data_IF_142194730073
#
_entry.id   IF_142194730073
#
_cell.length_a   1.000
_cell.length_b   1.000
_cell.length_c   1.000
_cell.angle_alpha   90.00
_cell.angle_beta   90.00
_cell.angle_gamma   90.00
#
_symmetry.space_group_name_H-M   'P 1'
#
loop_
_entity.id
_entity.type
_entity.pdbx_description
1 polymer ?
#
# COMPACT_ATOMS: atom_id res chain seq x y z
N UNK A 1 20.16 7.52 9.94
CA UNK A 1 19.46 7.83 8.70
C UNK A 1 17.99 7.60 8.69
N UNK A 2 17.10 8.99 8.83
CA UNK A 2 15.47 8.29 8.58
C UNK A 2 15.44 7.81 7.85
N UNK A 3 14.72 6.20 8.78
CA UNK A 3 14.39 5.10 7.84
C UNK A 3 12.93 5.34 7.15
N UNK A 4 13.32 5.88 5.89
CA UNK A 4 12.19 6.01 5.04
C UNK A 4 11.36 4.58 4.91
N UNK A 5 9.94 4.52 5.59
CA UNK A 5 9.26 3.45 4.99
C UNK A 5 8.36 4.12 3.97
N UNK A 6 8.14 3.05 2.81
CA UNK A 6 6.98 3.90 1.90
C UNK A 6 5.75 2.63 2.10
N UNK A 7 4.50 2.49 2.87
CA UNK A 7 3.36 2.22 2.69
C UNK A 7 2.54 2.45 2.03
N UNK A 8 2.46 1.18 1.55
CA UNK A 8 1.57 1.22 0.11
C UNK A 8 0.13 0.40 0.45
N UNK A 9 -0.89 1.80 0.77
CA UNK A 9 -2.33 0.94 1.49
C UNK A 9 -3.55 1.54 -0.03
N UNK A 10 -3.78 0.03 0.07
CA UNK A 10 -4.86 -0.13 -1.12
C UNK A 10 -6.17 -0.42 -0.23
N UNK A 11 -7.42 -0.35 -1.15
CA UNK A 11 -8.78 0.21 -1.00
C UNK A 11 -9.43 -1.56 -0.88
N UNK A 12 -10.35 -1.35 0.24
CA UNK A 12 -10.82 -3.03 0.34
C UNK A 12 -11.33 -4.17 -0.20
N UNK A 13 -10.27 -5.06 -0.10
CA UNK A 13 -10.46 -6.03 -0.63
C UNK A 13 -10.54 -7.49 0.49
N UNK A 14 -12.12 -8.39 0.04
CA UNK A 14 -11.73 -9.44 1.19
C UNK A 14 -11.02 -10.43 0.32
N UNK A 15 -10.53 -11.59 1.20
CA UNK A 15 -9.44 -12.69 0.95
C UNK A 15 -10.78 -12.90 -0.61
N UNK A 16 -11.78 -13.81 -0.55
CA UNK A 16 -12.37 -14.13 -1.06
C UNK A 16 -12.77 -13.35 -2.98
N UNK A 17 -12.00 -12.47 -3.47
CA UNK A 17 -11.66 -11.80 -4.29
C UNK A 17 -10.19 -12.34 -4.78
N UNK A 18 -9.36 -12.61 -4.28
CA UNK A 18 -8.27 -13.31 -4.58
C UNK A 18 -7.99 -14.74 -4.36
N UNK A 19 -8.95 -15.42 -3.48
CA UNK A 19 -9.12 -16.82 -3.63
C UNK A 19 -9.24 -18.00 -4.45
N UNK A 20 -10.01 -17.20 -5.87
CA UNK A 20 -10.23 -17.83 -7.10
C UNK A 20 -9.22 -17.63 -8.24
N UNK A 21 -8.29 -17.10 -7.99
CA UNK A 21 -7.20 -16.61 -8.52
C UNK A 21 -6.15 -17.69 -9.29
N UNK A 22 -6.04 -18.89 -8.33
CA UNK A 22 -5.85 -20.78 -8.55
C UNK A 22 -6.78 -21.68 -8.55
N UNK A 23 -6.64 -22.40 -9.33
CA UNK A 23 -7.85 -23.38 -9.34
C UNK A 23 -7.88 -24.07 -7.75
N UNK A 24 -6.29 -24.30 -7.00
CA UNK A 24 -6.44 -24.83 -6.00
C UNK A 24 -7.15 -24.21 -4.69
N UNK A 25 -7.29 -22.57 -5.07
CA UNK A 25 -7.94 -21.68 -4.15
C UNK A 25 -7.58 -21.37 -2.76
N UNK A 26 -6.02 -21.80 -2.87
CA UNK A 26 -5.09 -21.25 -1.50
C UNK A 26 -3.98 -20.04 -2.25
N UNK A 27 -4.52 -19.17 -1.88
CA UNK A 27 -3.93 -17.70 -2.44
C UNK A 27 -2.62 -17.58 -1.75
N UNK A 28 -2.37 -18.27 -0.58
CA UNK A 28 -1.17 -18.21 0.59
C UNK A 28 0.07 -18.99 -0.25
N UNK A 29 -0.42 -20.01 -0.61
CA UNK A 29 0.54 -20.69 -1.14
C UNK A 29 1.21 -20.80 -2.62
N UNK A 30 0.78 -19.71 -3.40
CA UNK A 30 1.45 -18.90 -4.44
C UNK A 30 2.17 -17.92 -4.19
N UNK A 31 3.59 -17.73 -4.30
CA UNK A 31 4.00 -16.49 -4.17
C UNK A 31 4.15 -15.27 -5.05
N UNK A 32 2.03 -14.61 -4.87
CA UNK A 32 2.22 -13.58 -5.74
C UNK A 32 2.71 -12.08 -5.43
N UNK A 33 2.94 -12.31 -4.39
CA UNK A 33 4.27 -10.88 -3.69
C UNK A 33 5.73 -10.84 -4.35
N UNK A 34 6.03 -11.93 -4.99
CA UNK A 34 7.53 -12.08 -5.79
C UNK A 34 6.87 -11.65 -6.81
N UNK A 35 6.40 -12.29 -7.87
CA UNK A 35 5.98 -11.74 -9.25
C UNK A 35 4.72 -11.91 -10.18
N UNK A 36 4.43 -10.68 -11.22
CA UNK A 36 3.20 -11.19 -12.11
C UNK A 36 3.34 -12.47 -12.81
N UNK A 37 2.67 -13.19 -12.60
CA UNK A 37 2.25 -14.60 -14.27
C UNK A 37 0.73 -14.39 -15.39
N UNK A 38 0.87 -14.93 -15.62
CA UNK A 38 -0.59 -15.10 -16.58
C UNK A 38 -1.41 -15.50 -16.14
N UNK A 39 -1.21 -16.13 -14.78
CA UNK A 39 -2.49 -16.64 -13.78
C UNK A 39 -2.99 -15.11 -13.03
N UNK A 40 -2.26 -14.53 -12.55
CA UNK A 40 -2.39 -13.46 -11.33
C UNK A 40 -1.92 -11.95 -11.82
N UNK A 41 -1.97 -12.11 -13.19
CA UNK A 41 -2.09 -10.53 -13.68
C UNK A 41 -3.09 -9.50 -13.17
N UNK A 42 -4.30 -9.96 -13.17
CA UNK A 42 -5.64 -9.42 -12.61
C UNK A 42 -5.38 -9.39 -11.25
N UNK A 43 -5.07 -10.32 -10.75
CA UNK A 43 -5.09 -10.28 -9.31
C UNK A 43 -4.72 -8.75 -7.93
N UNK A 44 -5.48 -8.25 -7.96
CA UNK A 44 -5.35 -7.33 -6.74
C UNK A 44 -4.22 -7.08 -5.94
N UNK A 45 -4.21 -8.45 -5.14
CA UNK A 45 -2.96 -8.39 -4.65
C UNK A 45 -1.45 -8.64 -5.04
N UNK A 46 -1.49 -9.11 -6.06
CA UNK A 46 -0.17 -9.27 -7.42
C UNK A 46 0.14 -7.79 -7.72
N UNK A 47 -0.90 -7.27 -8.19
CA UNK A 47 -0.66 -6.11 -8.87
C UNK A 47 -0.07 -5.26 -7.89
N UNK A 48 -0.34 -5.16 -7.05
CA UNK A 48 -0.37 -3.83 -5.89
C UNK A 48 0.98 -4.64 -5.31
N UNK A 49 1.70 -5.47 -5.06
CA UNK A 49 3.10 -5.72 -4.92
C UNK A 49 4.04 -5.38 -6.21
N UNK A 50 3.07 -5.53 -7.52
CA UNK A 50 4.54 -4.96 -8.40
C UNK A 50 4.64 -3.85 -8.72
N UNK A 51 3.03 -2.71 -8.34
CA UNK A 51 3.32 -1.34 -8.28
C UNK A 51 4.09 -0.79 -7.69
N UNK A 52 4.36 -1.26 -6.75
CA UNK A 52 5.03 -1.18 -5.42
C UNK A 52 6.64 -1.02 -6.17
N UNK A 53 6.95 -2.25 -6.54
CA UNK A 53 8.32 -2.85 -7.03
C UNK A 53 8.93 -1.88 -8.17
N UNK A 54 7.74 -1.57 -9.06
CA UNK A 54 8.07 -0.37 -9.74
C UNK A 54 8.58 0.91 -9.44
N UNK A 55 7.43 1.52 -8.55
CA UNK A 55 7.53 2.48 -8.03
C UNK A 55 9.29 2.41 -7.43
N UNK A 56 9.02 1.63 -6.08
CA UNK A 56 10.84 1.96 -5.66
C UNK A 56 12.00 1.35 -6.13
N UNK A 57 11.86 0.50 -7.43
CA UNK A 57 12.54 0.85 -8.17
C UNK A 57 13.02 2.29 -8.82
N UNK A 58 12.20 2.71 -9.56
CA UNK A 58 11.97 4.08 -10.33
C UNK A 58 12.87 5.16 -9.39
N UNK A 59 12.23 5.08 -7.88
CA UNK A 59 12.93 5.51 -6.83
C UNK A 59 14.19 5.67 -6.04
N UNK A 60 14.85 4.38 -6.63
CA UNK A 60 15.71 3.71 -6.13
C UNK A 60 15.50 3.55 -4.57
N UNK A 61 14.91 2.75 -3.62
CA UNK A 61 14.40 2.40 -3.09
C UNK A 61 15.02 1.10 -2.60
N UNK A 62 15.68 0.76 -1.39
CA UNK A 62 15.96 -0.72 -1.22
C UNK A 62 14.51 -1.46 -0.66
N UNK A 63 14.67 -2.82 -1.02
CA UNK A 63 13.57 -3.75 -0.30
C UNK A 63 13.46 -3.61 0.75
N UNK A 64 14.57 -3.40 2.08
CA UNK A 64 14.16 -3.08 3.51
C UNK A 64 13.96 -2.22 3.68
N UNK A 65 13.33 -0.80 3.23
CA UNK A 65 12.79 0.46 2.87
C UNK A 65 11.58 0.70 3.53
N UNK A 66 11.11 -0.59 2.28
CA UNK A 66 9.13 -0.44 2.39
C UNK A 66 8.68 -1.24 2.85
N UNK A 67 7.10 -1.57 3.12
CA UNK A 67 6.48 -2.42 3.31
C UNK A 67 4.91 -2.21 2.97
N UNK A 68 4.52 -3.12 2.34
CA UNK A 68 3.11 -3.21 1.72
C UNK A 68 2.37 -3.05 2.54
N UNK A 69 0.92 -2.65 2.99
CA UNK A 69 0.02 -2.96 3.61
C UNK A 69 -1.49 -2.86 3.12
N UNK A 70 -1.62 -3.33 3.66
CA UNK A 70 -3.87 -2.84 3.35
C UNK A 70 -4.58 -2.36 4.69
N UNK A 71 -5.13 -1.41 4.21
CA UNK A 71 -6.15 -0.36 4.89
C UNK A 71 -7.54 -0.83 5.09
N UNK A 72 -8.58 -0.42 6.03
CA UNK A 72 -9.94 -0.11 5.95
C UNK A 72 -10.42 -1.63 6.29
N UNK A 73 -9.78 -2.74 7.15
CA UNK A 73 -10.72 -3.45 7.41
C UNK A 73 -11.66 -3.62 7.61
N UNK A 74 -12.58 -4.52 7.37
CA UNK A 74 -14.11 -4.82 7.83
C UNK A 74 -14.23 -6.26 8.63
N UNK A 75 -13.31 -6.84 8.62
CA UNK A 75 -13.29 -7.96 8.96
C UNK A 75 -11.86 -8.62 8.93
N UNK A 76 -11.25 -9.63 10.05
CA UNK A 76 -9.99 -10.04 9.48
C UNK A 76 -10.16 -11.62 8.36
N UNK A 77 -10.91 -10.93 7.68
CA UNK A 77 -11.13 -11.97 6.50
C UNK A 77 -10.22 -10.81 5.18
N UNK A 78 -10.12 -9.96 5.70
CA UNK A 78 -9.35 -9.00 4.54
C UNK A 78 -7.67 -9.30 4.13
N UNK A 79 -7.00 -8.64 3.13
CA UNK A 79 -5.84 -8.38 2.82
C UNK A 79 -4.96 -8.63 3.79
N UNK A 80 -3.78 -8.95 4.12
CA UNK A 80 -2.64 -8.73 5.38
C UNK A 80 -1.30 -8.11 4.62
N UNK A 81 -0.57 -7.62 5.49
CA UNK A 81 -0.89 -6.90 6.59
C UNK A 81 -1.72 -5.84 6.88
N UNK A 82 -2.36 -5.70 8.00
CA UNK A 82 -3.09 -4.41 8.26
C UNK A 82 -2.05 -2.87 8.51
N UNK A 83 -2.62 -1.97 8.59
CA UNK A 83 -1.85 -0.99 8.40
C UNK A 83 -1.68 -0.52 9.76
N UNK A 84 -2.87 -0.04 10.10
CA UNK A 84 -2.90 0.10 11.88
C UNK A 84 -1.77 -0.53 12.53
N UNK A 85 -1.70 -2.31 12.55
CA UNK A 85 -0.86 -2.89 13.14
C UNK A 85 0.69 -2.91 12.78
N UNK A 86 1.00 -2.38 11.55
CA UNK A 86 2.22 -2.28 10.69
C UNK A 86 2.54 -1.22 11.74
N UNK A 87 1.99 0.09 11.33
CA UNK A 87 2.63 1.29 12.06
C UNK A 87 3.21 1.01 13.37
N UNK A 88 1.74 0.57 14.20
CA UNK A 88 2.02 0.21 15.66
C UNK A 88 3.79 -1.13 15.78
N UNK A 89 3.33 -1.26 15.18
CA UNK A 89 4.56 -2.28 14.84
C UNK A 89 6.03 -2.16 14.69
N UNK A 90 6.33 -1.04 14.03
CA UNK A 90 7.11 -0.06 13.45
C UNK A 90 7.48 0.98 14.54
N UNK A 91 6.60 1.78 15.34
CA UNK A 91 7.13 2.47 16.43
C UNK A 91 7.47 1.79 17.54
N UNK A 92 7.01 0.19 17.74
CA UNK A 92 7.75 -0.30 19.16
C UNK A 92 9.19 -0.70 18.57
N UNK A 93 9.44 -0.75 17.50
CA UNK A 93 10.76 -1.06 17.00
C UNK A 93 11.44 0.28 17.08
N UNK A 94 11.22 0.89 17.47
CA UNK A 94 12.30 2.26 17.24
C UNK A 94 12.39 3.04 16.29
N UNK A 95 11.09 2.68 14.57
CA UNK A 95 11.14 3.34 13.59
C UNK A 95 10.56 4.92 13.96
N UNK A 96 11.19 6.15 13.92
CA UNK A 96 10.21 7.63 14.26
C UNK A 96 9.89 8.31 13.23
N UNK A 97 10.24 7.97 11.63
CA UNK A 97 9.41 8.45 10.71
C UNK A 97 9.22 7.52 9.70
N UNK A 98 7.79 7.62 9.63
CA UNK A 98 7.73 6.88 8.26
C UNK A 98 6.32 7.87 7.08
N UNK A 99 6.76 7.27 6.08
CA UNK A 99 6.24 8.01 4.77
C UNK A 99 5.18 7.09 4.36
N UNK A 100 3.91 7.37 3.61
CA UNK A 100 2.82 6.65 3.18
C UNK A 100 2.43 6.73 2.29
N UNK A 101 2.07 5.86 1.21
CA UNK A 101 1.98 6.45 -0.12
C UNK A 101 0.72 5.18 -0.75
N UNK A 102 -0.55 6.06 -1.47
CA UNK A 102 -1.42 5.25 -1.55
C UNK A 102 -1.59 5.04 -3.59
N UNK A 103 -0.61 4.72 -3.72
CA UNK A 103 -1.50 4.91 -5.34
C UNK A 103 -2.50 4.38 -5.83
N UNK A 104 -3.20 3.59 -5.28
CA UNK A 104 -4.46 2.92 -5.83
C UNK A 104 -5.86 4.40 -5.85
N UNK A 105 -5.28 4.58 -5.08
CA UNK A 105 -5.65 6.49 -4.96
C UNK A 105 -5.41 7.51 -5.81
N UNK A 106 -6.32 7.72 -6.80
CA UNK A 106 -5.78 8.74 -7.97
C UNK A 106 -6.01 10.04 -7.50
N UNK A 107 -7.40 9.81 -6.84
CA UNK A 107 -7.37 11.53 -5.94
C UNK A 107 -7.62 11.59 -4.69
N UNK A 108 -7.00 12.44 -4.23
CA UNK A 108 -7.54 12.52 -2.28
C UNK A 108 -9.14 12.42 -2.15
N UNK A 109 -9.46 11.52 -0.85
CA UNK A 109 -10.87 11.35 -0.62
C UNK A 109 -10.52 11.53 1.24
N UNK A 110 -11.64 10.70 1.94
CA UNK A 110 -11.34 10.91 3.41
C UNK A 110 -11.03 9.95 3.66
N UNK A 111 -10.41 8.87 3.16
CA UNK A 111 -9.75 7.41 3.67
C UNK A 111 -7.93 8.18 3.21
N UNK A 112 -7.68 9.01 2.23
CA UNK A 112 -6.20 9.51 1.99
C UNK A 112 -6.11 10.41 3.44
N UNK A 113 -7.21 11.20 3.34
CA UNK A 113 -6.99 12.71 3.97
C UNK A 113 -7.17 12.59 5.58
N UNK A 114 -8.43 11.70 6.03
CA UNK A 114 -8.70 11.61 7.34
C UNK A 114 -7.90 10.04 8.44
N UNK A 115 -8.06 9.41 7.49
CA UNK A 115 -7.20 7.78 7.78
C UNK A 115 -6.34 7.81 8.21
N UNK A 116 -5.07 8.04 6.99
CA UNK A 116 -4.01 8.15 6.84
C UNK A 116 -3.67 9.51 6.91
N UNK A 117 -3.84 10.73 6.82
CA UNK A 117 -3.28 11.95 7.53
C UNK A 117 -3.57 12.32 8.83
N UNK A 118 -4.58 12.23 9.23
CA UNK A 118 -4.94 12.54 10.79
C UNK A 118 -4.36 10.95 11.57
N UNK A 119 -5.31 10.04 11.42
CA UNK A 119 -5.90 8.59 12.18
C UNK A 119 -4.39 8.12 12.61
N UNK A 120 -3.64 7.80 11.50
CA UNK A 120 -2.37 6.98 11.10
C UNK A 120 -1.53 7.74 12.10
N UNK A 121 -1.61 8.96 11.66
CA UNK A 121 -0.74 9.29 12.12
C UNK A 121 -0.51 9.87 13.90
N UNK A 122 -1.94 10.07 14.43
CA UNK A 122 -2.40 10.14 15.49
C UNK A 122 -1.81 8.70 16.02
N UNK A 123 -1.81 7.46 15.80
CA UNK A 123 -1.85 6.29 16.18
C UNK A 123 -0.53 5.87 15.96
N UNK A 124 0.12 6.14 15.01
CA UNK A 124 2.13 6.02 15.39
C UNK A 124 2.43 6.91 16.09
N UNK A 125 2.45 8.49 16.47
CA UNK A 125 2.82 9.14 17.40
C UNK A 125 2.32 8.32 18.86
N UNK A 126 1.14 8.25 19.30
CA UNK A 126 0.94 7.27 20.34
C UNK A 126 1.91 5.68 20.45
N UNK A 127 1.96 5.39 19.54
CA UNK A 127 2.48 4.23 19.53
C UNK A 127 3.98 4.43 19.41
N UNK A 128 4.75 5.39 19.93
CA UNK A 128 6.04 5.85 20.22
C UNK A 128 6.34 6.83 18.85
N UNK A 129 6.34 6.56 18.05
CA UNK A 129 6.58 7.13 16.52
C UNK A 129 7.13 9.13 17.02
N UNK A 130 7.61 9.33 15.57
CA UNK A 130 7.35 11.03 15.81
C UNK A 130 7.42 11.49 14.79
N UNK A 131 6.59 11.21 13.53
CA UNK A 131 6.22 11.23 12.80
C UNK A 131 5.92 10.40 11.56
N UNK A 132 4.56 11.13 10.77
CA UNK A 132 3.82 9.75 9.83
C UNK A 132 3.63 10.90 8.77
N UNK A 133 3.76 11.04 7.30
CA UNK A 133 3.51 11.55 6.24
C UNK A 133 2.94 11.06 5.40
N UNK A 134 1.93 11.54 4.55
CA UNK A 134 1.67 10.39 3.51
C UNK A 134 1.56 11.75 2.06
N UNK A 135 1.69 10.81 1.20
CA UNK A 135 1.80 11.23 0.07
C UNK A 135 1.00 11.68 -0.72
N UNK A 136 0.40 13.21 -1.32
CA UNK A 136 -0.87 13.55 -1.79
C UNK A 136 -0.89 12.73 -2.84
N UNK A 137 -2.52 12.49 -3.18
CA UNK A 137 -2.86 12.01 -4.44
C UNK A 137 -2.32 12.88 -5.78
N UNK A 138 -2.37 12.68 -7.15
CA UNK A 138 -2.40 12.86 -8.04
C UNK A 138 -3.27 14.18 -8.51
N UNK A 139 -4.76 13.67 -8.09
CA UNK A 139 -5.39 15.04 -8.37
C UNK A 139 -5.78 15.31 -9.91
N UNK A 140 -5.59 16.33 -9.66
CA UNK A 140 -5.94 17.18 -10.53
C UNK A 140 -4.25 17.69 -11.69
N UNK A 141 -3.11 17.11 -11.42
CA UNK A 141 -2.09 17.62 -11.84
C UNK A 141 -2.00 17.15 -13.61
N UNK A 142 -0.89 18.08 -14.18
CA UNK A 142 -0.63 18.00 -15.50
C UNK A 142 -0.10 16.47 -16.31
N UNK A 143 0.22 16.29 -15.17
CA UNK A 143 0.89 14.94 -15.72
C UNK A 143 0.18 13.88 -15.49
N UNK A 144 -0.58 13.87 -14.27
CA UNK A 144 -1.57 12.48 -14.49
C UNK A 144 -2.55 13.33 -15.89
N UNK A 145 -3.09 13.72 -16.05
CA UNK A 145 -3.56 14.26 -17.31
C UNK A 145 -2.62 13.66 -18.60
N UNK A 146 -1.84 14.26 -18.93
CA UNK A 146 -0.50 13.05 -20.01
C UNK A 146 -1.00 12.15 -19.98
N UNK A 147 -0.58 11.25 -18.66
CA UNK A 147 -0.71 10.18 -18.56
C UNK A 147 -2.21 9.74 -19.16
N UNK A 148 -3.58 9.62 -18.50
CA UNK A 148 -4.18 9.42 -18.76
C UNK A 148 -4.57 9.57 -20.29
N UNK A 149 -3.99 10.61 -20.81
CA UNK A 149 -3.93 10.48 -22.74
C UNK A 149 -3.25 9.79 -23.28
N UNK A 150 -2.31 9.50 -22.53
CA UNK A 150 -1.20 7.82 -23.34
C UNK A 150 -1.68 6.62 -23.30
N UNK A 151 -2.59 6.57 -22.25
CA UNK A 151 -3.03 5.18 -22.12
C UNK A 151 -4.49 4.71 -22.62
N UNK A 152 -5.40 5.93 -23.25
CA UNK A 152 -6.34 6.17 -24.24
C UNK A 152 -6.07 5.61 -25.22
N UNK A 153 -4.72 6.43 -25.82
CA UNK A 153 -4.60 6.12 -27.16
C UNK A 153 -4.19 4.47 -27.70
#
# INVERSE_FOLDING_TARGET
VPSRGIGDVYKRQPNSHVDNVYEDSVCSDHDCEIKITEKNKFCYKATTYETTKILASKLNIKDDNYIVTFQSRLTNKWLTPFTDEVLESLAKEGKKNILIFSPAFTADCLETIIELGDEYKELFIEAGGNNLDYVESLNYSDTWADAIIDIIK
#
